data_IF_764511437829
#
_entry.id   IF_764511437829
#
_cell.length_a   1.000
_cell.length_b   1.000
_cell.length_c   1.000
_cell.angle_alpha   90.00
_cell.angle_beta   90.00
_cell.angle_gamma   90.00
#
_symmetry.space_group_name_H-M   'P 1'
#
loop_
_entity.id
_entity.type
_entity.pdbx_description
1 polymer ?
2 non-polymer ?
3 non-polymer ?
4 non-polymer ?
5 non-polymer ?
6 water ?
#
# COMPACT_ATOMS: atom_id res chain seq x y z
N UNK A 1 -23.45 3.95 -13.87
CA UNK A 1 -22.02 4.23 -13.33
C UNK A 1 -21.45 2.93 -12.77
N UNK A 2 -20.16 2.87 -12.61
CA UNK A 2 -19.46 1.70 -12.16
C UNK A 2 -19.13 1.90 -10.65
N UNK A 3 -19.14 0.79 -9.90
CA UNK A 3 -18.50 0.62 -8.58
C UNK A 3 -18.19 -0.85 -8.37
N UNK A 4 -17.38 -1.16 -7.40
CA UNK A 4 -17.14 -2.57 -7.06
C UNK A 4 -16.36 -2.71 -5.77
N UNK A 5 -16.36 -3.93 -5.27
CA UNK A 5 -15.60 -4.32 -4.08
C UNK A 5 -14.60 -5.35 -4.47
N UNK A 6 -13.32 -5.04 -4.28
CA UNK A 6 -12.20 -5.99 -4.46
C UNK A 6 -11.76 -6.49 -3.08
N UNK A 7 -11.67 -7.77 -2.93
CA UNK A 7 -11.30 -8.35 -1.63
C UNK A 7 -9.81 -8.54 -1.52
N UNK A 8 -9.22 -8.05 -0.44
CA UNK A 8 -7.81 -8.24 -0.17
C UNK A 8 -7.62 -9.27 0.93
N UNK A 9 -6.40 -9.88 0.93
CA UNK A 9 -6.06 -10.86 1.97
C UNK A 9 -4.61 -10.61 2.39
N UNK A 10 -4.30 -10.51 3.69
CA UNK A 10 -2.92 -10.38 4.13
C UNK A 10 -2.18 -11.69 3.94
N UNK A 11 -0.88 -11.60 3.63
CA UNK A 11 0.04 -12.75 3.73
C UNK A 11 0.43 -12.98 5.15
N UNK A 12 1.36 -13.95 5.43
CA UNK A 12 1.74 -14.22 6.79
C UNK A 12 2.25 -12.92 7.49
N UNK A 13 1.85 -12.72 8.71
CA UNK A 13 2.15 -11.58 9.53
C UNK A 13 1.65 -10.27 8.94
N UNK A 14 0.73 -10.29 7.96
CA UNK A 14 0.28 -9.09 7.29
C UNK A 14 1.47 -8.31 6.66
N UNK A 15 2.41 -9.07 6.06
CA UNK A 15 3.55 -8.42 5.40
C UNK A 15 3.13 -7.60 4.18
N UNK A 16 2.19 -8.16 3.42
CA UNK A 16 1.63 -7.50 2.26
C UNK A 16 0.15 -7.97 2.14
N UNK A 17 -0.59 -7.28 1.32
CA UNK A 17 -2.00 -7.59 1.06
C UNK A 17 -2.17 -7.87 -0.45
N UNK A 18 -2.85 -8.93 -0.76
CA UNK A 18 -3.00 -9.42 -2.15
C UNK A 18 -4.47 -9.40 -2.57
N UNK A 19 -4.70 -9.00 -3.80
CA UNK A 19 -6.04 -8.84 -4.37
C UNK A 19 -6.02 -9.41 -5.78
N UNK A 20 -7.04 -10.22 -6.19
CA UNK A 20 -7.02 -10.78 -7.56
C UNK A 20 -7.43 -9.74 -8.58
N UNK A 21 -6.82 -9.82 -9.77
CA UNK A 21 -7.05 -8.91 -10.89
C UNK A 21 -7.04 -9.75 -12.17
N UNK A 22 -8.05 -9.58 -13.03
CA UNK A 22 -8.08 -10.36 -14.27
C UNK A 22 -7.59 -9.51 -15.42
N UNK A 23 -6.55 -9.99 -16.10
CA UNK A 23 -5.89 -9.24 -17.21
C UNK A 23 -5.93 -10.10 -18.45
N UNK A 24 -6.65 -9.63 -19.46
CA UNK A 24 -6.77 -10.43 -20.69
C UNK A 24 -7.29 -11.81 -20.40
N UNK A 25 -8.19 -11.93 -19.45
CA UNK A 25 -8.68 -13.26 -19.11
C UNK A 25 -7.94 -14.11 -18.13
N UNK A 26 -6.72 -13.77 -17.72
CA UNK A 26 -5.91 -14.51 -16.71
C UNK A 26 -5.96 -13.80 -15.38
N UNK A 27 -6.27 -14.48 -14.29
CA UNK A 27 -6.32 -13.84 -12.99
C UNK A 27 -4.94 -13.97 -12.29
N UNK A 28 -4.41 -12.81 -11.85
CA UNK A 28 -3.16 -12.67 -11.12
C UNK A 28 -3.46 -12.12 -9.72
N UNK A 29 -2.62 -12.49 -8.74
CA UNK A 29 -2.75 -11.97 -7.40
C UNK A 29 -1.78 -10.78 -7.23
N UNK A 30 -2.27 -9.56 -7.17
CA UNK A 30 -1.42 -8.36 -7.18
C UNK A 30 -1.45 -7.67 -5.82
N UNK A 31 -0.35 -6.93 -5.53
CA UNK A 31 -0.20 -6.09 -4.36
C UNK A 31 -0.67 -4.68 -4.70
N UNK A 32 -1.82 -4.23 -4.19
CA UNK A 32 -2.35 -2.91 -4.44
C UNK A 32 -1.57 -1.88 -3.62
N UNK A 33 -1.01 -0.87 -4.31
CA UNK A 33 0.02 -0.05 -3.67
C UNK A 33 -0.28 1.46 -3.88
N UNK A 34 -0.82 2.13 -2.85
CA UNK A 34 -1.09 3.57 -2.95
C UNK A 34 0.18 4.44 -2.92
N UNK A 35 1.36 3.84 -2.75
CA UNK A 35 2.63 4.52 -2.82
C UNK A 35 3.36 4.51 -4.16
N UNK A 36 2.78 3.88 -5.21
CA UNK A 36 3.40 3.91 -6.51
C UNK A 36 2.30 3.89 -7.56
N UNK A 37 2.67 4.12 -8.85
CA UNK A 37 1.69 4.35 -9.92
C UNK A 37 1.88 3.44 -11.12
N UNK A 38 2.50 2.28 -10.93
CA UNK A 38 2.72 1.31 -12.01
C UNK A 38 1.92 0.03 -11.77
N UNK A 39 1.28 -0.47 -12.79
CA UNK A 39 0.62 -1.79 -12.81
C UNK A 39 1.58 -2.69 -13.60
N UNK A 40 2.35 -3.49 -12.86
CA UNK A 40 3.33 -4.37 -13.49
C UNK A 40 3.07 -5.80 -13.04
N UNK A 41 3.37 -6.74 -13.96
CA UNK A 41 3.03 -8.15 -13.78
C UNK A 41 4.18 -9.05 -14.18
N UNK A 42 4.30 -10.17 -13.43
CA UNK A 42 5.10 -11.29 -13.93
C UNK A 42 4.57 -11.68 -15.30
N UNK A 43 5.46 -12.03 -16.23
CA UNK A 43 5.05 -12.28 -17.63
C UNK A 43 5.85 -13.41 -18.25
N UNK A 44 5.42 -13.82 -19.42
CA UNK A 44 6.12 -14.81 -20.24
C UNK A 44 7.44 -14.28 -20.83
N UNK A 45 7.79 -13.06 -20.67
CA UNK A 45 9.07 -12.47 -21.03
C UNK A 45 10.11 -12.65 -19.98
N UNK A 46 9.77 -13.12 -18.77
CA UNK A 46 10.75 -13.50 -17.74
C UNK A 46 11.41 -14.87 -18.15
N UNK A 47 12.58 -15.14 -17.67
CA UNK A 47 13.09 -16.53 -17.78
C UNK A 47 12.11 -17.51 -17.14
N UNK A 48 11.99 -18.71 -17.74
CA UNK A 48 11.05 -19.68 -17.27
C UNK A 48 11.20 -20.01 -15.77
N UNK A 49 12.46 -20.06 -15.30
CA UNK A 49 12.67 -20.40 -13.89
C UNK A 49 12.04 -19.38 -12.94
N UNK A 50 11.96 -18.10 -13.38
CA UNK A 50 11.38 -17.03 -12.55
C UNK A 50 9.89 -16.98 -12.64
N UNK A 51 9.25 -17.62 -13.59
CA UNK A 51 7.82 -17.75 -13.76
C UNK A 51 7.25 -18.76 -12.74
N UNK A 52 8.04 -19.74 -12.35
CA UNK A 52 7.55 -20.83 -11.45
C UNK A 52 7.02 -20.27 -10.15
N UNK A 53 5.89 -20.80 -9.68
CA UNK A 53 5.20 -20.37 -8.45
C UNK A 53 4.31 -19.15 -8.65
N UNK A 54 4.18 -18.68 -9.92
CA UNK A 54 3.36 -17.50 -10.22
C UNK A 54 2.33 -17.80 -11.25
N UNK A 55 1.27 -16.98 -11.26
CA UNK A 55 0.45 -16.79 -12.44
C UNK A 55 1.13 -15.68 -13.26
N UNK A 56 1.14 -15.85 -14.58
CA UNK A 56 1.89 -14.92 -15.43
C UNK A 56 1.00 -14.41 -16.56
N UNK A 57 1.27 -13.17 -16.94
CA UNK A 57 0.63 -12.53 -18.09
C UNK A 57 1.33 -12.96 -19.38
N UNK A 58 0.54 -13.36 -20.41
CA UNK A 58 1.02 -13.68 -21.74
C UNK A 58 0.53 -12.61 -22.67
N UNK A 59 1.38 -11.62 -22.97
CA UNK A 59 0.94 -10.50 -23.78
C UNK A 59 0.58 -10.90 -25.18
N UNK A 60 1.19 -11.95 -25.75
CA UNK A 60 1.01 -12.36 -27.12
C UNK A 60 -0.47 -12.71 -27.33
N UNK A 61 -1.13 -13.25 -26.29
CA UNK A 61 -2.47 -13.70 -26.46
C UNK A 61 -3.48 -12.64 -26.63
N UNK A 62 -3.39 -11.55 -25.84
CA UNK A 62 -4.44 -10.52 -25.82
C UNK A 62 -3.95 -9.05 -25.76
N UNK A 63 -2.74 -8.79 -25.58
CA UNK A 63 -2.24 -7.46 -25.38
C UNK A 63 -1.90 -6.78 -26.69
N UNK A 64 -1.89 -5.45 -26.68
CA UNK A 64 -1.45 -4.60 -27.83
C UNK A 64 -0.23 -3.80 -27.38
N UNK A 65 0.91 -4.05 -28.06
CA UNK A 65 2.11 -3.39 -27.68
C UNK A 65 2.03 -1.93 -27.85
N UNK A 66 2.76 -1.21 -26.94
CA UNK A 66 3.16 0.21 -27.24
C UNK A 66 4.55 0.23 -27.76
N UNK A 67 4.83 0.22 -29.14
CA UNK A 67 6.07 0.09 -29.65
C UNK A 67 6.90 1.25 -29.20
N UNK A 68 8.10 0.91 -28.76
CA UNK A 68 9.06 1.80 -28.32
C UNK A 68 9.01 2.17 -26.85
N UNK A 69 7.96 1.66 -26.13
CA UNK A 69 7.73 2.07 -24.75
C UNK A 69 8.35 1.02 -23.78
N UNK A 70 8.83 1.50 -22.67
CA UNK A 70 9.45 0.67 -21.64
C UNK A 70 9.05 1.18 -20.27
N UNK A 71 9.41 0.46 -19.21
CA UNK A 71 9.21 0.92 -17.85
C UNK A 71 10.35 0.35 -16.99
N UNK A 72 10.61 1.05 -15.88
CA UNK A 72 11.65 0.65 -14.92
C UNK A 72 11.37 1.36 -13.60
N UNK A 73 11.19 0.62 -12.54
CA UNK A 73 10.80 1.18 -11.25
C UNK A 73 11.71 0.69 -10.18
N UNK A 74 11.95 1.52 -9.16
CA UNK A 74 12.73 1.24 -7.99
C UNK A 74 11.96 1.66 -6.75
N UNK A 75 12.04 0.88 -5.70
CA UNK A 75 11.26 1.10 -4.46
C UNK A 75 12.16 1.37 -3.29
N UNK A 76 11.54 1.82 -2.17
CA UNK A 76 12.27 2.24 -0.99
C UNK A 76 13.14 1.19 -0.34
N UNK A 77 12.71 -0.09 -0.41
CA UNK A 77 13.53 -1.22 0.11
C UNK A 77 14.62 -1.68 -0.85
N UNK A 78 14.83 -0.96 -1.94
CA UNK A 78 15.88 -1.31 -2.91
C UNK A 78 15.45 -2.31 -3.95
N UNK A 79 14.23 -2.81 -3.90
CA UNK A 79 13.75 -3.70 -4.94
C UNK A 79 13.46 -2.95 -6.22
N UNK A 80 13.36 -3.68 -7.34
CA UNK A 80 13.21 -3.05 -8.65
C UNK A 80 12.64 -4.07 -9.63
N UNK A 81 12.12 -3.53 -10.76
CA UNK A 81 11.64 -4.36 -11.87
C UNK A 81 11.59 -3.49 -13.13
N UNK A 82 11.61 -4.13 -14.31
CA UNK A 82 11.54 -3.39 -15.56
C UNK A 82 11.03 -4.27 -16.67
N UNK A 83 10.64 -3.64 -17.79
CA UNK A 83 10.16 -4.40 -18.95
C UNK A 83 9.55 -3.49 -20.02
N UNK A 84 8.57 -4.02 -20.72
CA UNK A 84 7.90 -3.35 -21.82
C UNK A 84 6.37 -3.26 -21.55
N UNK A 85 5.61 -2.70 -22.49
CA UNK A 85 4.25 -2.21 -22.18
C UNK A 85 3.26 -2.68 -23.23
N UNK A 86 2.10 -3.17 -22.78
CA UNK A 86 0.99 -3.58 -23.60
C UNK A 86 -0.29 -2.98 -23.07
N UNK A 87 -1.27 -2.65 -23.89
CA UNK A 87 -2.59 -2.36 -23.34
C UNK A 87 -3.49 -3.60 -23.42
N UNK A 88 -4.39 -3.70 -22.44
CA UNK A 88 -5.26 -4.88 -22.33
C UNK A 88 -6.45 -4.51 -21.43
N UNK A 89 -7.39 -5.47 -21.31
CA UNK A 89 -8.51 -5.34 -20.39
C UNK A 89 -8.08 -5.79 -19.00
N UNK A 90 -8.39 -4.95 -18.00
CA UNK A 90 -8.00 -5.20 -16.60
C UNK A 90 -9.25 -5.03 -15.74
N UNK A 91 -9.62 -6.10 -14.99
CA UNK A 91 -10.86 -6.08 -14.18
C UNK A 91 -10.48 -6.29 -12.70
N UNK A 92 -11.00 -5.39 -11.86
CA UNK A 92 -10.77 -5.33 -10.42
C UNK A 92 -12.15 -5.20 -9.76
N UNK A 93 -12.54 -6.14 -8.88
CA UNK A 93 -13.85 -5.98 -8.22
C UNK A 93 -15.01 -5.83 -9.15
N UNK A 94 -14.94 -6.43 -10.34
CA UNK A 94 -16.00 -6.32 -11.34
C UNK A 94 -15.96 -5.08 -12.20
N UNK A 95 -15.04 -4.17 -11.95
CA UNK A 95 -14.90 -2.91 -12.72
C UNK A 95 -13.80 -3.15 -13.76
N UNK A 96 -14.11 -2.95 -15.04
CA UNK A 96 -13.16 -3.14 -16.14
C UNK A 96 -12.63 -1.84 -16.69
N UNK A 97 -11.29 -1.79 -16.77
CA UNK A 97 -10.55 -0.76 -17.50
C UNK A 97 -10.20 -1.34 -18.85
N UNK A 98 -10.70 -0.74 -19.92
CA UNK A 98 -10.35 -1.14 -21.25
C UNK A 98 -9.13 -0.32 -21.73
N UNK A 99 -8.23 -0.94 -22.40
CA UNK A 99 -7.05 -0.24 -22.90
C UNK A 99 -6.10 0.20 -21.78
N UNK A 100 -6.13 -0.48 -20.65
CA UNK A 100 -5.22 -0.16 -19.53
C UNK A 100 -3.78 -0.57 -19.89
N UNK A 101 -2.83 0.30 -19.55
CA UNK A 101 -1.39 -0.07 -19.71
C UNK A 101 -1.00 -1.11 -18.66
N UNK A 102 -0.50 -2.25 -19.19
CA UNK A 102 -0.03 -3.36 -18.39
C UNK A 102 1.51 -3.46 -18.67
N UNK A 103 2.27 -3.35 -17.59
CA UNK A 103 3.75 -3.30 -17.67
C UNK A 103 4.27 -4.72 -17.46
N UNK A 104 4.63 -5.39 -18.56
CA UNK A 104 5.06 -6.78 -18.54
C UNK A 104 6.54 -6.85 -18.09
N UNK A 105 6.82 -7.64 -17.04
CA UNK A 105 8.18 -7.72 -16.55
C UNK A 105 9.07 -8.57 -17.46
N UNK A 106 10.25 -8.04 -17.70
CA UNK A 106 11.42 -8.71 -18.30
C UNK A 106 12.54 -8.97 -17.27
N UNK A 107 12.66 -8.12 -16.27
CA UNK A 107 13.69 -8.23 -15.23
C UNK A 107 13.03 -7.94 -13.88
N UNK A 108 13.35 -8.72 -12.85
CA UNK A 108 12.89 -8.49 -11.49
C UNK A 108 14.06 -8.68 -10.54
N UNK A 109 14.12 -7.88 -9.48
CA UNK A 109 15.19 -7.98 -8.52
C UNK A 109 15.00 -9.13 -7.57
N UNK A 110 16.04 -9.42 -6.75
CA UNK A 110 16.02 -10.56 -5.84
C UNK A 110 14.81 -10.60 -4.95
N UNK A 111 14.36 -9.49 -4.40
CA UNK A 111 13.24 -9.53 -3.48
C UNK A 111 12.00 -10.12 -4.19
N UNK A 112 11.73 -9.66 -5.43
CA UNK A 112 10.59 -10.19 -6.17
C UNK A 112 10.80 -11.66 -6.60
N UNK A 113 12.05 -12.03 -6.93
CA UNK A 113 12.42 -13.44 -7.27
C UNK A 113 12.21 -14.32 -6.04
N UNK A 114 12.10 -13.84 -4.84
CA UNK A 114 11.92 -14.63 -3.61
C UNK A 114 10.48 -14.59 -3.11
N UNK A 115 9.58 -13.77 -3.67
CA UNK A 115 8.23 -13.60 -3.12
C UNK A 115 7.29 -14.21 -4.11
N UNK A 116 6.79 -15.37 -3.67
CA UNK A 116 5.79 -16.00 -4.53
C UNK A 116 4.35 -15.68 -4.09
N UNK A 117 4.20 -14.78 -3.15
CA UNK A 117 2.84 -14.44 -2.76
C UNK A 117 2.13 -13.51 -3.70
N UNK A 118 2.85 -12.79 -4.54
CA UNK A 118 2.22 -11.85 -5.47
C UNK A 118 2.81 -12.15 -6.84
N UNK A 119 2.07 -11.67 -7.83
CA UNK A 119 2.38 -11.75 -9.25
C UNK A 119 2.62 -10.37 -9.87
N UNK A 120 2.93 -9.37 -9.02
CA UNK A 120 3.17 -8.01 -9.43
C UNK A 120 2.39 -7.03 -8.54
N UNK A 121 2.37 -5.77 -8.99
CA UNK A 121 1.82 -4.65 -8.23
C UNK A 121 0.76 -3.91 -9.07
N UNK A 122 -0.23 -3.36 -8.36
CA UNK A 122 -1.21 -2.46 -9.00
C UNK A 122 -1.11 -1.11 -8.26
N UNK A 123 -0.51 -0.13 -8.92
CA UNK A 123 -0.28 1.17 -8.31
C UNK A 123 -1.56 2.03 -8.27
N UNK A 124 -1.70 2.75 -7.14
CA UNK A 124 -2.85 3.62 -6.87
C UNK A 124 -2.43 5.03 -6.42
N UNK A 125 -1.13 5.36 -6.53
CA UNK A 125 -0.65 6.75 -6.39
C UNK A 125 -1.09 7.55 -7.60
N UNK A 126 -0.79 8.86 -7.61
CA UNK A 126 -1.18 9.69 -8.77
C UNK A 126 -0.38 9.29 -10.00
N UNK A 127 -1.05 9.37 -11.17
CA UNK A 127 -0.44 8.90 -12.43
C UNK A 127 0.78 9.71 -12.84
N UNK A 128 0.98 10.93 -12.29
CA UNK A 128 2.14 11.73 -12.61
C UNK A 128 3.46 11.04 -12.31
N UNK A 129 3.47 10.05 -11.40
CA UNK A 129 4.73 9.35 -11.04
C UNK A 129 4.78 7.94 -11.66
N UNK A 130 3.91 7.62 -12.60
CA UNK A 130 4.04 6.38 -13.38
C UNK A 130 5.38 6.43 -14.16
N UNK A 131 6.10 5.30 -14.22
CA UNK A 131 7.46 5.29 -14.79
C UNK A 131 7.55 4.98 -16.27
N UNK A 132 6.46 4.74 -16.96
CA UNK A 132 6.55 4.35 -18.39
C UNK A 132 7.19 5.47 -19.20
N UNK A 133 8.05 5.06 -20.10
CA UNK A 133 8.80 5.96 -21.02
C UNK A 133 8.53 5.56 -22.43
N UNK A 134 8.47 6.54 -23.37
CA UNK A 134 8.80 7.96 -23.13
C UNK A 134 7.68 8.80 -22.55
N UNK A 135 6.43 8.30 -22.55
CA UNK A 135 5.31 9.03 -21.97
C UNK A 135 4.65 8.17 -20.90
N UNK A 136 4.37 8.77 -19.77
CA UNK A 136 3.72 8.10 -18.66
C UNK A 136 2.27 7.68 -19.04
N UNK A 137 1.80 6.64 -18.34
CA UNK A 137 0.49 6.06 -18.50
C UNK A 137 -0.36 6.26 -17.23
N UNK A 138 -1.69 6.05 -17.36
CA UNK A 138 -2.59 6.17 -16.20
C UNK A 138 -2.72 4.91 -15.40
N UNK A 139 -2.87 5.04 -14.09
CA UNK A 139 -3.19 3.94 -13.22
C UNK A 139 -4.54 3.36 -13.55
N UNK A 140 -4.81 2.16 -13.07
CA UNK A 140 -6.14 1.56 -13.17
C UNK A 140 -7.21 2.58 -12.69
N UNK A 141 -6.95 3.17 -11.51
CA UNK A 141 -7.93 4.08 -10.94
C UNK A 141 -8.17 5.29 -11.85
N UNK A 142 -7.12 5.96 -12.35
CA UNK A 142 -7.28 7.09 -13.20
C UNK A 142 -7.93 6.71 -14.51
N UNK A 143 -7.69 5.50 -15.03
CA UNK A 143 -8.36 5.05 -16.27
C UNK A 143 -9.86 4.97 -16.07
N UNK A 144 -10.34 4.43 -14.92
CA UNK A 144 -11.75 4.18 -14.67
C UNK A 144 -12.47 5.31 -13.93
N UNK A 145 -11.77 6.29 -13.37
CA UNK A 145 -12.40 7.14 -12.34
C UNK A 145 -13.61 7.91 -12.89
N UNK A 146 -13.57 8.41 -14.12
CA UNK A 146 -14.75 9.20 -14.59
C UNK A 146 -15.96 8.30 -14.89
N UNK A 147 -15.78 6.97 -14.95
CA UNK A 147 -16.87 6.00 -15.13
C UNK A 147 -17.47 5.60 -13.80
N UNK A 148 -16.76 5.80 -12.71
CA UNK A 148 -17.23 5.43 -11.39
C UNK A 148 -18.35 6.39 -10.93
N UNK A 149 -19.18 5.92 -10.00
CA UNK A 149 -20.21 6.74 -9.42
C UNK A 149 -19.60 7.97 -8.76
N UNK A 150 -18.54 7.79 -7.95
CA UNK A 150 -17.75 8.88 -7.39
C UNK A 150 -16.27 8.56 -7.66
N UNK A 151 -15.46 9.57 -7.94
CA UNK A 151 -14.04 9.35 -8.35
C UNK A 151 -13.15 9.19 -7.12
N UNK A 152 -13.33 8.05 -6.43
CA UNK A 152 -12.66 7.76 -5.19
C UNK A 152 -12.51 6.24 -5.06
N UNK A 153 -11.61 5.84 -4.17
CA UNK A 153 -11.55 4.47 -3.67
C UNK A 153 -11.33 4.53 -2.17
N UNK A 154 -11.57 3.42 -1.47
CA UNK A 154 -11.43 3.42 -0.03
C UNK A 154 -10.90 2.04 0.40
N UNK A 155 -10.21 2.00 1.54
CA UNK A 155 -9.49 0.81 1.95
C UNK A 155 -9.75 0.46 3.40
N UNK A 156 -10.05 -0.86 3.63
CA UNK A 156 -10.02 -1.50 4.94
C UNK A 156 -9.00 -2.64 4.87
N UNK A 157 -7.83 -2.46 5.48
CA UNK A 157 -6.84 -3.52 5.72
C UNK A 157 -7.07 -4.05 7.13
N UNK A 158 -6.98 -5.37 7.33
CA UNK A 158 -7.24 -5.96 8.64
C UNK A 158 -6.07 -6.85 9.06
N UNK A 159 -6.02 -7.17 10.37
CA UNK A 159 -5.04 -8.06 10.92
C UNK A 159 -5.58 -9.54 10.78
N UNK A 160 -4.90 -10.33 9.94
CA UNK A 160 -5.25 -11.74 9.81
C UNK A 160 -6.72 -11.95 9.50
N UNK A 161 -7.28 -11.12 8.62
CA UNK A 161 -8.63 -11.27 8.14
C UNK A 161 -8.72 -10.64 6.77
N UNK A 162 -9.62 -11.08 5.90
CA UNK A 162 -9.80 -10.41 4.59
C UNK A 162 -10.39 -9.00 4.80
N UNK A 163 -10.01 -8.11 3.89
CA UNK A 163 -10.48 -6.74 3.87
C UNK A 163 -10.97 -6.36 2.51
N UNK A 164 -11.15 -5.03 2.28
CA UNK A 164 -11.69 -4.55 1.02
C UNK A 164 -10.93 -3.35 0.47
N UNK A 165 -11.00 -3.24 -0.85
CA UNK A 165 -10.82 -2.00 -1.60
C UNK A 165 -12.21 -1.71 -2.25
N UNK A 166 -12.85 -0.64 -1.82
CA UNK A 166 -14.12 -0.16 -2.39
C UNK A 166 -13.81 0.83 -3.52
N UNK A 167 -14.22 0.57 -4.72
CA UNK A 167 -14.03 1.47 -5.83
C UNK A 167 -15.32 2.18 -6.18
N UNK A 168 -15.30 3.53 -6.17
CA UNK A 168 -16.43 4.31 -6.66
C UNK A 168 -17.50 4.59 -5.62
N UNK A 169 -17.38 4.14 -4.39
CA UNK A 169 -18.38 4.37 -3.36
C UNK A 169 -17.71 4.18 -1.99
N UNK A 170 -18.37 4.73 -0.97
CA UNK A 170 -17.98 4.61 0.42
C UNK A 170 -18.93 3.66 1.14
N UNK A 171 -18.37 2.67 1.85
CA UNK A 171 -19.15 1.73 2.68
C UNK A 171 -19.13 2.19 4.12
N UNK A 172 -20.19 2.88 4.57
CA UNK A 172 -20.24 3.49 5.88
C UNK A 172 -20.29 2.47 7.00
N UNK A 173 -20.58 1.20 6.68
CA UNK A 173 -20.53 0.13 7.70
C UNK A 173 -19.09 -0.26 8.04
N UNK A 174 -18.08 0.23 7.33
CA UNK A 174 -16.68 -0.15 7.58
C UNK A 174 -16.02 0.71 8.62
N UNK A 175 -16.73 1.69 9.24
CA UNK A 175 -16.12 2.55 10.22
C UNK A 175 -17.17 3.00 11.25
N UNK A 176 -16.69 3.46 12.39
CA UNK A 176 -17.48 4.02 13.46
C UNK A 176 -17.56 5.54 13.31
N UNK A 177 -18.76 6.09 13.51
CA UNK A 177 -18.93 7.56 13.44
C UNK A 177 -18.84 8.10 12.04
N UNK A 178 -18.49 9.38 11.92
CA UNK A 178 -18.38 10.06 10.63
C UNK A 178 -16.93 10.24 10.17
N UNK A 179 -16.69 10.30 8.88
CA UNK A 179 -15.37 10.55 8.34
C UNK A 179 -14.93 12.00 8.63
N UNK A 180 -13.60 12.16 8.81
CA UNK A 180 -12.97 13.47 8.86
C UNK A 180 -12.01 13.57 7.71
N UNK A 181 -12.13 14.62 6.90
CA UNK A 181 -11.29 14.82 5.71
C UNK A 181 -10.15 15.83 5.99
N UNK A 182 -9.07 15.64 5.22
CA UNK A 182 -7.90 16.50 5.26
C UNK A 182 -7.39 16.66 3.81
N UNK A 183 -6.76 17.80 3.55
CA UNK A 183 -6.24 18.07 2.20
C UNK A 183 -5.01 17.24 1.86
N UNK A 184 -4.93 16.85 0.57
CA UNK A 184 -3.81 16.07 0.04
C UNK A 184 -2.91 17.00 -0.82
N UNK A 185 -1.62 16.83 -0.65
CA UNK A 185 -0.59 17.45 -1.49
C UNK A 185 -0.09 16.36 -2.47
N UNK A 186 -0.44 16.48 -3.72
CA UNK A 186 -0.10 15.51 -4.76
C UNK A 186 1.16 15.95 -5.55
N UNK A 187 1.94 16.93 -5.06
CA UNK A 187 3.04 17.48 -5.86
C UNK A 187 4.20 16.53 -6.05
N UNK A 188 4.32 15.47 -5.28
CA UNK A 188 5.30 14.41 -5.46
C UNK A 188 4.63 13.07 -5.86
N UNK A 189 3.36 13.15 -6.28
CA UNK A 189 2.63 11.99 -6.75
C UNK A 189 2.03 11.09 -5.67
N UNK A 190 2.24 11.44 -4.40
CA UNK A 190 1.77 10.61 -3.29
C UNK A 190 0.47 11.19 -2.70
N UNK A 191 -0.21 10.29 -1.95
CA UNK A 191 -1.33 10.72 -1.09
C UNK A 191 -0.74 11.25 0.23
N UNK A 192 -0.14 12.48 0.12
CA UNK A 192 0.53 13.13 1.26
C UNK A 192 -0.44 14.02 2.01
N UNK A 193 -0.37 13.96 3.34
CA UNK A 193 -1.21 14.77 4.22
C UNK A 193 -0.39 15.25 5.40
N UNK A 194 -0.97 16.23 6.14
CA UNK A 194 -0.31 16.80 7.31
C UNK A 194 -0.97 16.35 8.57
N UNK A 195 -0.13 16.14 9.61
CA UNK A 195 -0.61 15.90 10.96
C UNK A 195 -0.12 17.12 11.82
N UNK A 196 -0.99 17.51 12.75
CA UNK A 196 -0.74 18.68 13.60
C UNK A 196 0.03 18.37 14.89
N UNK A 197 0.03 17.11 15.30
CA UNK A 197 0.68 16.68 16.50
C UNK A 197 0.64 15.14 16.54
N UNK A 198 1.45 14.52 17.42
CA UNK A 198 1.40 13.09 17.65
C UNK A 198 1.45 12.85 19.16
N UNK A 199 0.97 11.65 19.55
CA UNK A 199 1.10 11.13 20.87
C UNK A 199 1.68 9.73 20.81
N UNK A 200 2.88 9.52 21.33
CA UNK A 200 3.54 8.21 21.39
C UNK A 200 3.48 7.78 22.87
N UNK A 201 2.46 7.04 23.23
CA UNK A 201 2.31 6.64 24.62
C UNK A 201 2.12 7.82 25.54
N UNK A 202 3.03 7.95 26.49
CA UNK A 202 3.03 9.01 27.49
C UNK A 202 3.72 10.29 27.08
N UNK A 203 4.17 10.40 25.82
CA UNK A 203 4.91 11.57 25.29
C UNK A 203 4.21 12.06 24.05
N UNK A 204 4.19 13.37 23.83
CA UNK A 204 3.63 13.97 22.64
C UNK A 204 4.62 14.90 21.97
N UNK A 205 4.36 15.27 20.72
CA UNK A 205 5.23 16.22 20.02
C UNK A 205 4.61 16.82 18.81
N UNK A 206 5.40 17.60 18.10
CA UNK A 206 4.96 18.43 17.00
C UNK A 206 4.65 17.59 15.77
N UNK A 207 3.86 18.17 14.90
CA UNK A 207 3.38 17.58 13.66
C UNK A 207 4.50 17.51 12.57
N UNK A 208 4.01 16.96 11.44
CA UNK A 208 4.88 16.54 10.34
C UNK A 208 3.95 16.14 9.18
N UNK A 209 4.52 15.76 8.05
CA UNK A 209 3.73 15.24 6.91
C UNK A 209 4.04 13.75 6.72
N UNK A 210 3.13 13.07 6.01
CA UNK A 210 3.45 11.70 5.62
C UNK A 210 2.48 11.26 4.53
N UNK A 211 2.73 10.01 4.05
CA UNK A 211 1.98 9.49 2.92
C UNK A 211 1.21 8.24 3.32
N UNK A 212 -0.04 8.13 2.80
CA UNK A 212 -0.85 6.92 3.02
C UNK A 212 -0.41 5.86 1.98
N UNK A 213 0.23 4.78 2.47
CA UNK A 213 1.03 3.88 1.58
C UNK A 213 0.73 2.41 1.92
N UNK A 214 -0.24 1.82 1.19
CA UNK A 214 -0.63 0.42 1.43
C UNK A 214 0.53 -0.54 1.10
N UNK A 215 1.52 -0.14 0.30
CA UNK A 215 2.61 -0.99 -0.09
C UNK A 215 3.78 -1.06 0.86
N UNK A 216 3.70 -0.36 2.03
CA UNK A 216 4.72 -0.48 3.07
C UNK A 216 4.09 -1.19 4.27
N UNK A 217 4.81 -2.20 4.80
CA UNK A 217 4.28 -3.05 5.88
C UNK A 217 4.08 -2.25 7.18
N UNK A 218 5.07 -1.44 7.53
CA UNK A 218 5.18 -0.83 8.86
C UNK A 218 4.79 0.66 8.84
N UNK A 219 4.73 1.23 10.06
CA UNK A 219 4.54 2.65 10.31
C UNK A 219 5.96 3.27 10.50
N UNK A 220 6.42 4.05 9.52
CA UNK A 220 7.80 4.53 9.55
C UNK A 220 7.82 6.02 9.90
N UNK A 221 8.52 6.35 10.98
CA UNK A 221 8.51 7.67 11.60
C UNK A 221 9.92 8.18 11.73
N UNK A 222 10.06 9.48 12.11
CA UNK A 222 11.43 10.02 12.37
C UNK A 222 12.07 9.26 13.51
N UNK A 223 13.41 9.16 13.47
CA UNK A 223 14.17 8.48 14.50
C UNK A 223 13.87 9.08 15.90
N UNK A 224 13.67 10.38 16.02
CA UNK A 224 13.38 10.97 17.33
C UNK A 224 12.09 10.39 17.91
N UNK A 225 11.06 10.20 17.09
CA UNK A 225 9.78 9.65 17.51
C UNK A 225 9.89 8.15 17.85
N UNK A 226 10.61 7.41 16.99
CA UNK A 226 10.85 6.00 17.24
C UNK A 226 11.54 5.83 18.61
N UNK A 227 12.57 6.65 18.88
CA UNK A 227 13.27 6.55 20.15
C UNK A 227 12.36 6.87 21.33
N UNK A 228 11.54 7.91 21.18
CA UNK A 228 10.59 8.25 22.24
C UNK A 228 9.64 7.12 22.53
N UNK A 229 9.12 6.46 21.49
CA UNK A 229 8.18 5.37 21.65
C UNK A 229 8.84 4.18 22.41
N UNK A 230 9.99 3.71 21.88
CA UNK A 230 10.62 2.52 22.47
C UNK A 230 11.27 2.79 23.81
N UNK A 231 11.55 4.05 24.18
CA UNK A 231 11.99 4.35 25.55
C UNK A 231 10.98 3.93 26.58
N UNK A 232 9.73 3.75 26.19
CA UNK A 232 8.62 3.34 27.08
C UNK A 232 8.36 1.86 27.07
N UNK A 233 9.12 1.12 26.30
CA UNK A 233 8.90 -0.30 26.10
C UNK A 233 10.06 -1.08 26.79
N UNK A 234 9.76 -1.72 27.93
CA UNK A 234 10.86 -2.31 28.73
C UNK A 234 11.62 -3.37 27.93
N UNK A 235 12.93 -3.26 27.94
CA UNK A 235 13.75 -4.29 27.25
C UNK A 235 13.84 -4.11 25.77
N UNK A 236 13.23 -3.11 25.15
CA UNK A 236 13.34 -2.96 23.69
C UNK A 236 14.78 -2.74 23.28
N UNK A 237 15.16 -3.38 22.15
CA UNK A 237 16.52 -3.27 21.60
C UNK A 237 16.43 -3.42 20.10
N UNK A 238 17.35 -2.80 19.34
CA UNK A 238 17.43 -3.07 17.94
C UNK A 238 17.99 -4.49 17.63
N UNK A 239 17.42 -5.15 16.65
CA UNK A 239 17.88 -6.43 16.13
C UNK A 239 17.83 -6.36 14.61
N UNK A 240 19.00 -6.25 13.99
CA UNK A 240 19.08 -6.12 12.60
C UNK A 240 18.72 -7.46 11.79
N UNK A 241 18.72 -8.61 12.54
CA UNK A 241 18.24 -9.82 11.88
C UNK A 241 16.71 -9.70 11.65
N UNK A 242 16.02 -8.97 12.54
CA UNK A 242 14.58 -8.86 12.48
C UNK A 242 14.08 -7.63 11.68
N UNK A 243 14.84 -6.57 11.64
CA UNK A 243 14.51 -5.38 10.94
C UNK A 243 14.23 -4.12 11.83
N UNK A 244 14.69 -4.11 13.05
CA UNK A 244 14.58 -2.92 13.87
C UNK A 244 14.34 -3.27 15.33
N UNK A 245 13.64 -2.38 16.05
CA UNK A 245 13.36 -2.59 17.47
C UNK A 245 12.47 -3.80 17.65
N UNK A 246 12.86 -4.66 18.59
CA UNK A 246 12.15 -5.86 19.01
C UNK A 246 11.99 -5.81 20.55
N UNK A 247 11.07 -6.68 21.02
CA UNK A 247 10.75 -6.74 22.44
C UNK A 247 10.09 -8.04 22.77
N UNK A 248 9.92 -8.35 24.04
CA UNK A 248 9.30 -9.61 24.41
C UNK A 248 7.86 -9.59 23.92
N UNK A 249 7.43 -10.75 23.42
CA UNK A 249 6.10 -10.82 22.79
C UNK A 249 4.93 -10.53 23.75
N UNK A 250 5.10 -10.70 25.03
CA UNK A 250 4.07 -10.43 26.00
C UNK A 250 3.98 -8.95 26.41
N UNK A 251 4.83 -8.10 25.89
CA UNK A 251 4.88 -6.67 26.29
C UNK A 251 3.56 -5.99 26.07
N UNK A 252 3.17 -5.18 27.06
CA UNK A 252 2.02 -4.30 26.86
C UNK A 252 2.38 -3.01 26.19
N UNK A 253 2.20 -2.81 24.93
CA UNK A 253 2.73 -1.70 24.11
C UNK A 253 1.83 -0.46 24.25
N UNK A 254 2.42 0.70 24.32
CA UNK A 254 1.63 1.94 24.31
C UNK A 254 0.92 2.18 22.99
N UNK A 255 -0.15 2.97 23.02
CA UNK A 255 -0.81 3.39 21.79
C UNK A 255 0.04 4.48 21.08
N UNK A 256 -0.26 4.70 19.80
CA UNK A 256 0.31 5.80 19.02
C UNK A 256 -0.81 6.50 18.28
N UNK A 257 -0.86 7.83 18.35
CA UNK A 257 -1.93 8.56 17.64
C UNK A 257 -1.36 9.82 16.96
N UNK A 258 -2.11 10.26 15.96
CA UNK A 258 -1.85 11.54 15.26
C UNK A 258 -3.11 12.35 15.19
N UNK A 259 -2.95 13.70 15.18
CA UNK A 259 -4.04 14.65 14.99
C UNK A 259 -4.13 15.11 13.53
N UNK A 260 -5.24 14.75 12.87
CA UNK A 260 -5.46 14.99 11.44
C UNK A 260 -6.67 15.91 11.28
N UNK A 261 -6.49 17.19 11.03
CA UNK A 261 -7.61 18.09 10.85
C UNK A 261 -8.66 17.96 11.95
N UNK A 262 -8.19 17.89 13.21
CA UNK A 262 -9.06 17.84 14.38
C UNK A 262 -9.52 16.42 14.81
N UNK A 263 -9.21 15.37 14.04
CA UNK A 263 -9.51 13.98 14.33
C UNK A 263 -8.32 13.27 14.88
N UNK A 264 -8.51 12.46 15.95
CA UNK A 264 -7.40 11.68 16.54
C UNK A 264 -7.44 10.26 15.89
N UNK A 265 -6.45 9.95 15.07
CA UNK A 265 -6.28 8.62 14.51
C UNK A 265 -5.39 7.83 15.43
N UNK A 266 -5.96 6.83 16.15
CA UNK A 266 -5.24 6.05 17.14
C UNK A 266 -4.97 4.63 16.61
N UNK A 267 -3.67 4.25 16.73
CA UNK A 267 -3.23 2.88 16.51
C UNK A 267 -3.11 2.23 17.88
N UNK A 268 -3.99 1.27 18.24
CA UNK A 268 -3.86 0.60 19.53
C UNK A 268 -2.53 -0.15 19.62
N UNK A 269 -1.99 -0.24 20.83
CA UNK A 269 -0.72 -0.94 21.05
C UNK A 269 -0.77 -2.36 20.53
N UNK A 270 -1.95 -3.05 20.60
CA UNK A 270 -2.04 -4.42 20.08
C UNK A 270 -1.60 -4.53 18.62
N UNK A 271 -1.89 -3.51 17.79
CA UNK A 271 -1.52 -3.52 16.39
C UNK A 271 -0.03 -3.21 16.16
N UNK A 272 0.65 -2.70 17.18
CA UNK A 272 2.10 -2.36 17.09
C UNK A 272 2.97 -3.55 17.38
N UNK A 273 2.39 -4.70 17.80
CA UNK A 273 3.12 -5.96 17.81
C UNK A 273 2.97 -6.59 16.45
N UNK A 274 3.94 -6.40 15.53
CA UNK A 274 3.85 -6.91 14.16
C UNK A 274 3.76 -8.41 14.10
N UNK A 275 4.59 -9.07 14.86
CA UNK A 275 4.59 -10.53 14.86
C UNK A 275 5.97 -11.05 15.30
N UNK A 276 6.09 -12.33 15.30
CA UNK A 276 7.40 -12.97 15.72
C UNK A 276 8.49 -12.44 14.90
N UNK A 277 9.57 -12.13 15.46
CA UNK A 277 10.67 -11.44 14.72
C UNK A 277 11.50 -12.28 13.86
N UNK A 278 11.30 -13.58 13.95
CA UNK A 278 12.27 -14.30 12.95
C UNK A 278 13.37 -14.84 13.50
N UNK A 279 14.46 -14.96 13.76
CA UNK A 279 15.42 -16.50 14.80
C UNK A 279 13.86 -16.58 16.10
N UNK A 280 14.48 -15.61 17.06
CA UNK A 280 14.14 -16.35 18.03
C UNK A 280 13.06 -16.26 19.01
N UNK A 281 12.98 -15.55 20.02
CA UNK A 281 11.78 -15.49 20.74
C UNK A 281 11.65 -13.99 21.12
N UNK A 282 11.59 -13.08 20.23
CA UNK A 282 11.08 -11.68 20.35
C UNK A 282 10.01 -11.44 19.27
N UNK A 283 9.41 -10.27 19.38
CA UNK A 283 8.45 -9.74 18.38
C UNK A 283 9.00 -8.41 17.82
N UNK A 284 8.77 -8.18 16.53
CA UNK A 284 9.16 -6.97 15.85
C UNK A 284 8.09 -5.87 16.10
N UNK A 285 8.57 -4.66 16.36
CA UNK A 285 7.67 -3.52 16.49
C UNK A 285 7.14 -3.04 15.19
N UNK A 286 5.86 -2.56 15.23
CA UNK A 286 5.23 -2.03 14.04
C UNK A 286 5.64 -0.60 13.67
N UNK A 287 6.28 0.11 14.61
CA UNK A 287 6.88 1.44 14.39
C UNK A 287 8.39 1.25 14.17
N UNK A 288 8.92 1.79 13.08
CA UNK A 288 10.38 1.73 12.82
C UNK A 288 10.81 3.04 12.12
N UNK A 289 12.13 3.19 11.95
CA UNK A 289 12.71 4.40 11.34
C UNK A 289 12.32 4.53 9.88
N UNK A 290 12.17 5.82 9.46
CA UNK A 290 12.02 6.26 8.11
C UNK A 290 13.37 6.57 7.37
N UNK A 291 14.49 6.17 7.87
CA UNK A 291 15.82 6.29 7.29
C UNK A 291 16.24 7.75 7.08
N UNK A 292 15.60 8.68 7.77
CA UNK A 292 16.00 10.10 7.74
C UNK A 292 15.47 10.86 6.56
N UNK A 293 14.42 10.38 5.87
CA UNK A 293 13.92 11.02 4.64
C UNK A 293 13.10 12.28 4.85
N UNK A 294 12.73 12.59 6.08
CA UNK A 294 12.07 13.89 6.34
C UNK A 294 10.54 13.91 6.22
N UNK A 295 9.90 12.76 6.10
CA UNK A 295 8.45 12.62 6.13
C UNK A 295 8.16 11.17 6.56
N UNK A 296 6.93 10.94 6.99
CA UNK A 296 6.55 9.62 7.55
C UNK A 296 5.75 8.80 6.56
N UNK A 297 5.77 7.47 6.83
CA UNK A 297 5.13 6.51 5.92
C UNK A 297 4.04 5.79 6.71
N UNK A 298 2.78 6.14 6.41
CA UNK A 298 1.60 5.57 7.07
C UNK A 298 1.26 4.27 6.32
N UNK A 299 2.01 3.23 6.68
CA UNK A 299 1.87 1.90 6.08
C UNK A 299 0.84 1.06 6.82
N UNK A 300 0.92 -0.29 6.57
CA UNK A 300 -0.20 -1.16 6.91
C UNK A 300 -0.48 -1.20 8.41
N UNK A 301 0.55 -1.11 9.28
CA UNK A 301 0.32 -1.07 10.72
C UNK A 301 -0.69 0.00 11.11
N UNK A 302 -0.49 1.23 10.53
CA UNK A 302 -1.43 2.32 10.78
C UNK A 302 -2.81 2.07 10.11
N UNK A 303 -2.75 1.65 8.85
CA UNK A 303 -4.00 1.53 8.06
C UNK A 303 -4.94 0.46 8.66
N UNK A 304 -4.42 -0.55 9.36
CA UNK A 304 -5.27 -1.55 10.02
C UNK A 304 -6.17 -0.95 11.09
N UNK A 305 -5.90 0.26 11.56
CA UNK A 305 -6.75 0.89 12.56
C UNK A 305 -7.87 1.78 11.95
N UNK A 306 -7.82 2.07 10.66
CA UNK A 306 -8.69 3.07 10.02
C UNK A 306 -9.41 2.52 8.83
N UNK A 307 -10.55 3.14 8.46
CA UNK A 307 -11.06 3.11 7.10
C UNK A 307 -10.57 4.43 6.44
N UNK A 308 -9.98 4.32 5.27
CA UNK A 308 -9.36 5.49 4.59
C UNK A 308 -9.95 5.66 3.21
N UNK A 309 -10.51 6.85 2.97
CA UNK A 309 -11.07 7.26 1.66
C UNK A 309 -10.06 8.10 0.91
N UNK A 310 -9.71 7.65 -0.30
CA UNK A 310 -8.75 8.33 -1.21
C UNK A 310 -9.62 8.99 -2.31
N UNK A 311 -9.85 10.29 -2.13
CA UNK A 311 -10.80 11.03 -2.96
C UNK A 311 -10.03 11.95 -3.92
N UNK A 312 -10.24 11.72 -5.24
CA UNK A 312 -9.60 12.55 -6.24
C UNK A 312 -10.16 14.01 -6.25
N UNK A 313 -11.37 14.19 -5.75
CA UNK A 313 -11.94 15.55 -5.65
C UNK A 313 -11.29 16.27 -4.46
N UNK A 314 -10.45 17.29 -4.76
CA UNK A 314 -9.70 17.98 -3.76
C UNK A 314 -8.30 18.16 -4.26
N UNK A 315 -7.45 17.12 -4.22
CA UNK A 315 -7.75 15.79 -3.62
C UNK A 315 -7.77 15.86 -2.09
N UNK A 316 -8.27 14.79 -1.48
CA UNK A 316 -8.42 14.74 -0.03
C UNK A 316 -8.44 13.27 0.43
N UNK A 317 -8.12 13.10 1.72
CA UNK A 317 -8.20 11.79 2.41
C UNK A 317 -9.21 11.91 3.56
N UNK A 318 -10.06 10.89 3.67
CA UNK A 318 -11.01 10.78 4.80
C UNK A 318 -10.61 9.63 5.72
N UNK A 319 -10.77 9.83 7.01
CA UNK A 319 -10.40 8.85 8.03
C UNK A 319 -11.50 8.66 9.05
N UNK A 320 -11.66 7.42 9.54
CA UNK A 320 -12.48 7.12 10.72
C UNK A 320 -12.02 5.76 11.27
N UNK A 321 -12.34 5.47 12.55
CA UNK A 321 -11.89 4.20 13.14
C UNK A 321 -12.54 3.01 12.43
N UNK A 322 -11.78 1.96 12.14
CA UNK A 322 -12.32 0.84 11.40
C UNK A 322 -13.33 0.06 12.23
N UNK A 323 -14.33 -0.45 11.51
CA UNK A 323 -15.41 -1.32 12.04
C UNK A 323 -15.78 -2.42 11.05
#
# INVERSE_FOLDING_TARGET
AASGVATNTPTANDEEYITPVTIGGTTLNLNFDTGSADLWVFSTELPASQQSGHSVYNPSATGKELSGYTWSISYGDGSSASGNVFTDSVTVGGVTAHGQAVQAAQQISAQFQQDTNNDGLLGLAFSSINTVQPQSQTTFFDTVKSSLAQPLFAVALKHQQPGVYDFGFIDSSKYTGSLTYTGVDNSQGFWSFNVDSYTAGSQSGDGFSGIADTGTTLLLLDDSVVSQYYSQVSGAQQDSNAGGYVFDCSTNLPDFSVSISGYTATVPGSLINYGPSGDGSTCLGGIQSNSGIGFSIFGDIFLKSQYVVFDSDGPQLGFAPQA
#
